data_IF_829567649869
#
_entry.id   IF_829567649869
#
_cell.length_a   1.000
_cell.length_b   1.000
_cell.length_c   1.000
_cell.angle_alpha   90.00
_cell.angle_beta   90.00
_cell.angle_gamma   90.00
#
_symmetry.space_group_name_H-M   'P 1'
#
loop_
_entity.id
_entity.type
_entity.pdbx_description
1 polymer ?
#
# COMPACT_ATOMS: atom_id res chain seq x y z
N UNK A 1 -7.80 1.17 19.85
CA UNK A 1 -7.04 2.30 19.63
C UNK A 1 -7.79 3.08 20.83
N UNK A 2 -6.07 3.22 21.98
CA UNK A 2 -7.13 4.41 23.05
C UNK A 2 -7.27 5.72 22.62
N UNK A 3 -7.91 6.04 22.86
CA UNK A 3 -8.55 6.86 22.43
C UNK A 3 -7.56 8.54 21.79
N UNK A 4 -6.63 8.58 22.98
CA UNK A 4 -5.48 9.61 22.37
C UNK A 4 -4.38 9.65 21.46
N UNK A 5 -4.70 8.38 21.37
CA UNK A 5 -3.87 7.76 20.03
C UNK A 5 -4.93 8.00 18.47
N UNK A 6 -6.03 8.05 18.81
CA UNK A 6 -6.78 8.94 17.81
C UNK A 6 -6.77 10.80 17.67
N UNK A 7 -6.68 10.69 18.97
CA UNK A 7 -6.37 12.52 19.16
C UNK A 7 -5.26 13.00 18.27
N UNK A 8 -4.38 12.00 18.54
CA UNK A 8 -2.74 12.27 18.42
C UNK A 8 -2.43 12.30 16.44
N UNK A 9 -3.28 11.47 16.34
CA UNK A 9 -3.57 10.99 14.73
C UNK A 9 -4.15 12.54 14.08
N UNK A 10 -5.49 12.85 14.51
CA UNK A 10 -5.81 13.89 13.89
C UNK A 10 -5.12 15.20 14.25
N UNK A 11 -4.02 15.31 15.47
CA UNK A 11 -3.28 16.70 15.51
C UNK A 11 -1.86 16.58 14.67
N UNK A 12 -1.17 15.63 14.40
CA UNK A 12 -0.08 15.13 13.48
C UNK A 12 -0.93 15.45 12.15
N UNK A 13 -1.52 14.67 11.69
CA UNK A 13 -2.58 15.00 10.30
C UNK A 13 -3.03 16.48 10.12
N UNK A 14 -3.38 16.94 11.10
CA UNK A 14 -3.60 19.06 10.54
C UNK A 14 -2.32 19.32 10.37
N UNK A 15 -1.14 18.86 11.20
CA UNK A 15 0.31 19.61 11.14
C UNK A 15 0.59 19.19 9.34
N UNK A 16 0.67 17.61 8.95
CA UNK A 16 1.25 17.50 7.97
C UNK A 16 0.41 17.78 7.02
N UNK A 17 -0.89 18.37 7.16
CA UNK A 17 -2.18 19.23 6.43
C UNK A 17 -1.37 20.57 5.98
N UNK A 18 -1.08 21.56 7.14
CA UNK A 18 -1.09 22.44 6.99
C UNK A 18 0.72 22.58 6.57
N UNK A 19 1.71 21.85 6.90
CA UNK A 19 3.14 21.65 6.19
C UNK A 19 3.11 21.17 4.58
N UNK A 20 2.50 20.41 4.27
CA UNK A 20 1.90 20.18 2.68
C UNK A 20 0.85 21.28 2.27
N UNK A 21 0.52 21.92 2.61
CA UNK A 21 -0.40 23.15 2.24
C UNK A 21 -0.35 23.19 0.49
N UNK A 22 0.93 23.85 0.07
CA UNK A 22 1.06 24.48 -1.07
C UNK A 22 0.77 23.02 -2.11
N UNK A 23 1.75 22.24 -1.71
CA UNK A 23 1.17 20.47 -2.76
C UNK A 23 -0.17 20.64 -2.47
N UNK A 24 -0.81 20.53 -1.80
CA UNK A 24 -2.46 19.69 -1.78
C UNK A 24 -3.02 21.34 -2.75
N UNK A 25 -2.91 22.31 -2.49
CA UNK A 25 -3.09 23.08 -3.23
C UNK A 25 -3.05 23.12 -4.84
N UNK A 26 -1.54 23.12 -5.13
CA UNK A 26 -1.09 22.85 -6.47
C UNK A 26 -1.27 21.61 -7.27
N UNK A 27 -2.02 20.92 -6.26
CA UNK A 27 -2.14 19.13 -6.59
C UNK A 27 -0.76 18.82 -7.29
N UNK A 28 0.58 19.28 -6.70
CA UNK A 28 1.59 18.43 -6.89
C UNK A 28 2.35 17.15 -5.86
N UNK A 29 2.67 16.35 -6.54
CA UNK A 29 3.07 15.35 -5.77
C UNK A 29 4.56 15.89 -5.01
N UNK A 30 5.00 15.06 -4.21
CA UNK A 30 6.12 15.36 -3.92
C UNK A 30 7.57 15.23 -4.93
N UNK A 31 7.58 14.07 -5.96
CA UNK A 31 8.53 13.75 -6.73
C UNK A 31 8.01 13.24 -8.44
N UNK A 32 8.55 13.27 -9.28
CA UNK A 32 8.09 12.34 -10.49
C UNK A 32 6.87 11.14 -10.51
N UNK A 33 6.88 10.30 -9.78
CA UNK A 33 6.30 9.16 -9.37
C UNK A 33 4.76 9.35 -8.55
N UNK A 34 4.29 10.50 -7.79
CA UNK A 34 3.34 11.01 -7.14
C UNK A 34 2.92 11.95 -8.56
N UNK A 35 3.69 12.41 -9.21
CA UNK A 35 3.18 13.45 -10.23
C UNK A 35 2.50 12.44 -11.66
N UNK A 36 3.17 11.55 -12.01
CA UNK A 36 2.98 10.28 -13.18
C UNK A 36 1.76 9.73 -12.52
N UNK A 37 1.81 9.05 -11.12
CA UNK A 37 0.18 8.31 -10.81
C UNK A 37 -0.87 9.44 -10.62
N UNK A 38 -0.88 10.54 -10.71
CA UNK A 38 -2.21 11.53 -10.67
C UNK A 38 -2.44 11.42 -12.08
N UNK A 39 -1.72 11.63 -12.78
CA UNK A 39 -1.87 11.43 -14.19
C UNK A 39 -2.66 10.34 -14.77
N UNK A 40 -2.00 9.30 -14.28
CA UNK A 40 -2.61 7.59 -14.57
C UNK A 40 -4.16 7.85 -14.19
N UNK A 41 -4.08 8.09 -13.01
CA UNK A 41 -5.78 8.47 -12.13
C UNK A 41 -6.40 8.75 -13.04
N UNK A 42 -6.20 10.60 -13.47
CA UNK A 42 -7.28 11.43 -14.82
C UNK A 42 -7.13 10.51 -15.50
N UNK A 43 -6.50 10.15 -16.17
CA UNK A 43 -6.53 8.77 -17.39
C UNK A 43 -7.73 7.94 -17.42
N UNK A 44 -7.36 7.35 -16.11
CA UNK A 44 -8.34 6.11 -15.67
C UNK A 44 -9.80 6.64 -15.42
N UNK A 45 -9.95 7.83 -14.83
CA UNK A 45 -11.33 8.37 -14.54
C UNK A 45 -12.07 8.63 -16.01
N UNK A 46 -11.03 9.56 -16.96
CA UNK A 46 -11.56 9.68 -18.38
C UNK A 46 -11.63 8.79 -19.60
N UNK A 47 -11.78 7.48 -18.58
CA UNK A 47 -12.28 6.24 -19.61
C UNK A 47 -11.12 5.74 -20.40
N UNK A 48 -9.82 5.70 -19.51
CA UNK A 48 -8.82 4.89 -19.78
C UNK A 48 -9.11 3.37 -19.80
N UNK A 49 -9.34 1.88 -20.42
CA UNK A 49 -9.12 0.86 -19.77
C UNK A 49 -8.49 0.62 -18.84
N UNK A 50 -9.24 0.03 -17.68
CA UNK A 50 -8.43 -0.59 -16.65
C UNK A 50 -7.25 -1.81 -16.60
N UNK A 51 -7.04 -1.93 -17.78
CA UNK A 51 -6.00 -2.66 -18.50
C UNK A 51 -4.98 -2.55 -19.05
N UNK A 52 -5.30 -0.90 -19.63
CA UNK A 52 -4.20 0.08 -20.31
C UNK A 52 -4.08 0.82 -19.46
N UNK A 53 -2.00 0.50 -18.94
CA UNK A 53 -1.59 1.13 -17.98
C UNK A 53 -0.81 1.96 -19.29
N UNK A 54 -0.80 1.98 -20.58
CA UNK A 54 -0.51 2.67 -21.54
C UNK A 54 -0.21 4.18 -21.02
N UNK A 55 1.11 5.11 -20.81
CA UNK A 55 0.79 6.66 -20.68
C UNK A 55 1.63 7.36 -22.15
N UNK A 56 0.61 7.64 -22.83
CA UNK A 56 0.30 8.39 -24.29
C UNK A 56 0.91 9.55 -24.21
N UNK A 57 1.35 10.06 -23.18
CA UNK A 57 2.30 11.59 -23.30
C UNK A 57 3.73 11.46 -23.06
N UNK A 58 3.92 9.83 -22.84
CA UNK A 58 5.47 9.65 -22.67
C UNK A 58 5.51 8.89 -24.37
N UNK A 59 6.72 9.31 -24.77
CA UNK A 59 7.06 8.90 -26.17
C UNK A 59 6.20 8.41 -27.15
N UNK A 60 5.34 10.08 -27.48
CA UNK A 60 4.65 9.61 -28.15
C UNK A 60 4.48 9.99 -29.59
N UNK A 61 4.03 8.70 -30.79
CA UNK A 61 2.66 8.89 -30.41
C UNK A 61 2.14 7.08 -29.59
N UNK A 62 3.72 6.40 -29.78
CA UNK A 62 2.94 5.05 -29.53
C UNK A 62 2.66 4.82 -27.60
N UNK A 63 3.19 5.79 -27.18
CA UNK A 63 3.12 5.57 -25.57
C UNK A 63 4.17 5.24 -24.89
N UNK A 64 4.12 5.29 -23.57
CA UNK A 64 5.53 4.66 -22.88
C UNK A 64 4.42 3.54 -21.82
N UNK A 65 4.87 2.05 -22.05
CA UNK A 65 3.72 1.02 -20.94
C UNK A 65 4.21 1.59 -19.43
N UNK A 66 3.47 1.83 -18.73
CA UNK A 66 3.38 1.73 -17.46
C UNK A 66 3.00 0.72 -16.73
N UNK A 67 4.00 0.01 -15.66
CA UNK A 67 4.13 -1.36 -15.49
C UNK A 67 3.83 -1.67 -14.06
N UNK A 68 3.16 -0.40 -13.28
CA UNK A 68 2.63 0.11 -11.96
C UNK A 68 1.52 -0.43 -11.82
N UNK A 69 1.15 -1.47 -10.72
CA UNK A 69 -0.46 -1.49 -10.89
C UNK A 69 -1.08 -0.92 -10.46
N UNK A 70 -2.43 -0.67 -10.59
CA UNK A 70 -3.82 0.68 -10.68
C UNK A 70 -4.49 0.24 -9.63
N UNK A 71 -3.97 -1.13 -8.20
CA UNK A 71 -4.72 -1.52 -7.14
C UNK A 71 -4.47 0.04 -6.41
N UNK A 72 -3.61 0.99 -6.51
CA UNK A 72 -3.28 2.22 -5.27
C UNK A 72 -3.77 3.23 -5.97
N UNK A 73 -4.86 3.35 -7.04
CA UNK A 73 -5.64 4.16 -7.65
C UNK A 73 -6.75 4.05 -7.29
N UNK A 74 -7.46 2.94 -7.01
CA UNK A 74 -8.63 2.49 -6.60
C UNK A 74 -9.19 3.54 -5.45
N UNK A 75 -8.73 3.09 -4.25
CA UNK A 75 -9.08 4.27 -3.32
C UNK A 75 -9.19 6.06 -3.77
N UNK A 76 -7.86 6.35 -4.30
CA UNK A 76 -7.79 7.62 -4.92
C UNK A 76 -9.25 7.88 -5.94
N UNK A 77 -9.56 7.07 -6.67
CA UNK A 77 -10.62 6.85 -7.49
C UNK A 77 -11.93 7.31 -6.94
N UNK A 78 -12.21 6.60 -6.18
CA UNK A 78 -13.14 6.46 -4.96
C UNK A 78 -13.79 7.65 -4.59
N UNK A 79 -12.82 8.06 -3.73
CA UNK A 79 -12.61 9.22 -3.40
C UNK A 79 -13.26 10.68 -4.23
N UNK A 80 -11.84 10.65 -5.42
CA UNK A 80 -12.28 11.91 -6.33
C UNK A 80 -13.85 11.19 -7.23
N UNK A 81 -14.46 10.05 -7.37
CA UNK A 81 -15.59 9.92 -7.67
C UNK A 81 -16.79 10.34 -6.83
N UNK A 82 -16.22 10.15 -5.27
CA UNK A 82 -17.38 10.70 -4.63
C UNK A 82 -17.33 12.18 -4.09
N UNK A 83 -16.25 12.91 -3.94
CA UNK A 83 -16.26 14.18 -4.14
C UNK A 83 -16.41 15.17 -5.18
N UNK A 84 -16.01 14.34 -6.10
CA UNK A 84 -16.51 15.66 -7.70
C UNK A 84 -17.46 16.32 -7.53
N UNK A 85 -18.77 15.53 -7.53
CA UNK A 85 -20.06 16.43 -7.87
C UNK A 85 -20.25 17.19 -6.78
N UNK A 86 -19.47 17.71 -5.44
CA UNK A 86 -19.64 18.65 -4.68
C UNK A 86 -18.68 19.78 -4.64
N UNK A 87 -17.46 19.44 -5.08
CA UNK A 87 -16.31 20.07 -4.72
C UNK A 87 -15.21 20.31 -6.06
N UNK A 88 -16.13 19.71 -7.12
CA UNK A 88 -15.14 20.02 -8.91
C UNK A 88 -14.07 18.84 -9.00
N UNK A 89 -13.80 18.42 -10.20
CA UNK A 89 -12.60 17.80 -9.95
C UNK A 89 -11.18 18.05 -9.12
N UNK A 90 -10.66 19.27 -9.58
CA UNK A 90 -9.68 19.94 -9.03
C UNK A 90 -9.71 19.63 -7.08
N UNK A 91 -11.03 20.03 -6.74
CA UNK A 91 -11.15 19.88 -4.94
C UNK A 91 -11.55 18.48 -4.51
N UNK A 92 -12.06 17.41 -5.47
CA UNK A 92 -11.65 16.06 -5.42
C UNK A 92 -10.41 15.51 -5.12
N UNK A 93 -9.24 15.83 -6.12
CA UNK A 93 -7.72 15.04 -6.31
C UNK A 93 -7.24 15.63 -4.88
N UNK A 94 -7.37 17.41 -4.59
CA UNK A 94 -7.16 17.61 -2.98
C UNK A 94 -7.78 16.87 -1.95
N UNK A 95 -8.72 16.53 -1.73
CA UNK A 95 -9.54 15.64 -1.17
C UNK A 95 -8.58 14.11 -1.10
N UNK A 96 -8.45 13.25 -1.96
CA UNK A 96 -8.28 12.00 -2.21
C UNK A 96 -6.62 12.11 -1.89
N UNK A 97 -5.74 12.67 -2.83
CA UNK A 97 -4.24 12.93 -2.22
C UNK A 97 -4.12 13.13 -0.85
N UNK A 98 -5.14 13.82 -0.05
CA UNK A 98 -4.55 14.14 1.30
C UNK A 98 -5.25 13.00 2.08
N UNK A 99 -6.58 12.43 1.46
CA UNK A 99 -6.97 11.57 2.84
C UNK A 99 -6.54 10.25 2.61
N UNK A 100 -6.22 9.52 1.79
CA UNK A 100 -5.30 8.63 1.24
C UNK A 100 -4.46 7.92 2.02
N UNK A 101 -3.52 9.01 1.65
CA UNK A 101 -2.01 8.83 2.85
C UNK A 101 -2.49 9.43 4.06
N UNK A 102 -3.18 10.13 4.55
CA UNK A 102 -3.39 9.95 6.17
C UNK A 102 -4.00 8.77 6.71
N UNK A 103 -5.20 8.42 5.80
CA UNK A 103 -5.52 6.93 6.25
C UNK A 103 -4.67 5.39 6.02
N UNK A 104 -3.94 5.62 5.19
CA UNK A 104 -2.38 4.88 5.58
C UNK A 104 -1.54 4.87 7.08
N UNK A 105 -1.43 6.71 6.84
CA UNK A 105 -0.13 6.66 7.71
C UNK A 105 -1.13 5.93 9.63
N UNK A 106 -2.19 6.64 9.53
CA UNK A 106 -3.52 6.07 11.10
C UNK A 106 -3.51 4.17 11.15
N UNK A 107 -3.45 3.76 9.42
CA UNK A 107 -3.74 2.45 9.52
C UNK A 107 -2.44 1.76 10.05
N UNK A 108 -1.06 2.46 9.40
CA UNK A 108 0.31 2.04 9.85
C UNK A 108 0.52 2.04 11.27
N UNK A 109 0.34 3.38 11.94
CA UNK A 109 0.24 3.29 13.59
C UNK A 109 -0.44 2.65 13.99
N UNK A 110 -1.63 2.65 14.08
CA UNK A 110 -2.58 1.63 14.43
C UNK A 110 -2.08 0.00 14.54
N UNK A 111 -1.71 -0.56 13.59
CA UNK A 111 -0.83 -2.09 13.30
C UNK A 111 -0.32 -2.16 14.31
N UNK A 112 1.16 -1.27 14.05
CA UNK A 112 2.54 -0.98 14.79
C UNK A 112 2.04 -1.15 16.36
N UNK A 113 1.45 -0.45 16.72
CA UNK A 113 0.76 0.06 17.96
C UNK A 113 0.32 -1.44 18.32
N UNK A 114 -0.58 -2.31 17.95
CA UNK A 114 -1.12 -3.75 18.18
C UNK A 114 -0.03 -4.46 18.39
N UNK A 115 0.89 -4.67 17.41
CA UNK A 115 2.25 -5.02 17.20
C UNK A 115 3.04 -4.75 18.73
N UNK A 116 3.48 -4.06 19.23
CA UNK A 116 4.04 -3.55 20.48
C UNK A 116 3.34 -3.83 21.78
N UNK A 117 1.82 -3.19 21.70
CA UNK A 117 1.06 -4.08 22.93
C UNK A 117 1.40 -5.48 23.07
N UNK A 118 1.35 -6.15 21.97
CA UNK A 118 1.51 -7.96 22.31
C UNK A 118 2.51 -8.13 22.72
N UNK A 119 3.75 -7.46 22.38
CA UNK A 119 5.32 -7.48 22.86
C UNK A 119 5.53 -7.18 23.85
N UNK A 120 4.75 -5.98 24.29
CA UNK A 120 5.41 -5.24 25.86
C UNK A 120 4.59 -4.56 26.37
N UNK A 121 2.91 -4.72 25.96
CA UNK A 121 2.19 -4.06 27.29
C UNK A 121 1.39 -2.78 26.30
N UNK A 122 0.86 -2.20 27.62
CA UNK A 122 0.14 -1.03 27.12
C UNK A 122 1.08 0.14 26.69
N UNK A 123 2.17 0.18 27.08
CA UNK A 123 3.05 1.28 27.04
C UNK A 123 4.01 1.25 26.06
N UNK A 124 4.38 0.05 25.17
CA UNK A 124 5.17 -0.44 24.01
C UNK A 124 4.02 0.00 23.40
N UNK A 125 3.37 -0.01 23.24
CA UNK A 125 1.85 0.31 22.31
C UNK A 125 1.67 1.60 22.40
N UNK A 126 1.70 2.32 23.24
CA UNK A 126 1.47 3.52 23.43
C UNK A 126 2.69 4.68 22.84
N UNK A 127 4.02 3.94 23.15
CA UNK A 127 5.54 4.52 22.45
C UNK A 127 5.40 4.22 20.99
N UNK A 128 5.29 2.97 20.13
CA UNK A 128 5.09 2.59 19.43
C UNK A 128 4.21 3.37 18.06
N UNK A 129 3.03 3.91 18.85
CA UNK A 129 2.08 4.62 18.10
C UNK A 129 2.73 6.28 17.89
N UNK A 130 3.81 7.07 18.99
CA UNK A 130 4.23 7.82 18.97
C UNK A 130 5.42 7.97 17.99
N UNK A 131 5.81 7.01 18.15
CA UNK A 131 7.07 6.75 17.39
C UNK A 131 7.26 6.47 15.82
N UNK A 132 6.21 5.85 15.67
CA UNK A 132 5.48 5.71 14.48
C UNK A 132 5.14 7.27 13.59
N UNK A 133 4.39 8.14 14.67
CA UNK A 133 3.74 9.20 14.19
C UNK A 133 5.11 10.31 13.97
N UNK A 134 6.37 10.62 14.67
CA UNK A 134 7.38 11.51 14.80
C UNK A 134 8.27 10.76 14.13
N UNK A 135 8.23 9.47 13.80
CA UNK A 135 9.05 9.02 12.18
C UNK A 135 9.47 10.19 11.26
N UNK A 136 10.46 10.69 10.78
CA UNK A 136 10.13 11.41 9.32
C UNK A 136 10.07 10.25 8.39
N UNK A 137 11.35 9.41 8.31
CA UNK A 137 10.80 7.70 7.30
C UNK A 137 9.53 7.42 6.75
N UNK A 138 8.74 7.39 7.94
CA UNK A 138 7.13 7.00 7.62
C UNK A 138 6.19 8.43 7.64
N UNK A 139 6.44 9.50 7.96
CA UNK A 139 5.53 10.48 7.96
C UNK A 139 6.00 10.87 6.64
N UNK A 140 7.31 11.11 5.77
CA UNK A 140 7.64 11.77 4.62
C UNK A 140 6.68 10.66 3.59
N UNK A 141 6.22 9.48 3.79
CA UNK A 141 6.16 8.56 3.13
C UNK A 141 4.25 8.72 3.04
N UNK A 142 3.78 9.00 4.00
CA UNK A 142 2.55 8.88 3.85
C UNK A 142 2.06 10.30 4.45
N UNK A 143 2.51 11.13 4.12
CA UNK A 143 1.59 13.13 3.87
C UNK A 143 1.14 13.53 2.94
N UNK A 144 0.39 14.52 2.99
CA UNK A 144 -0.66 14.58 1.73
C UNK A 144 -0.16 15.17 -0.05
N UNK A 145 -0.55 14.28 -0.67
CA UNK A 145 -0.32 14.29 -1.73
C UNK A 145 0.94 13.24 -2.24
N UNK A 146 1.96 12.38 -1.21
CA UNK A 146 2.15 11.38 -1.65
C UNK A 146 1.81 10.29 -2.08
N UNK A 147 1.46 10.09 -2.84
CA UNK A 147 0.24 9.17 -3.69
C UNK A 147 0.80 7.90 -4.00
N UNK A 148 1.80 7.75 -3.84
CA UNK A 148 2.64 6.73 -5.09
C UNK A 148 2.90 5.33 -4.12
N UNK A 149 3.52 4.34 -4.17
CA UNK A 149 3.27 2.79 -3.66
C UNK A 149 3.93 3.07 -2.35
N UNK A 150 4.90 3.55 -2.01
CA UNK A 150 5.23 3.44 -0.86
C UNK A 150 4.61 3.59 0.47
N UNK A 151 3.49 4.30 0.20
CA UNK A 151 2.65 4.23 1.62
C UNK A 151 1.80 2.62 1.80
N UNK A 152 1.66 1.82 0.49
CA UNK A 152 0.98 1.27 0.39
C UNK A 152 1.61 -0.03 0.80
N UNK A 153 3.13 0.09 0.72
CA UNK A 153 4.05 -0.82 1.27
C UNK A 153 4.25 -0.85 2.51
N UNK A 154 4.50 0.10 3.20
CA UNK A 154 4.17 0.28 4.72
C UNK A 154 3.18 -0.55 5.14
N UNK A 155 1.58 -0.19 5.17
CA UNK A 155 0.63 -0.66 5.13
C UNK A 155 0.89 -1.96 5.10
N UNK A 156 1.26 -3.24 4.15
CA UNK A 156 1.61 -4.62 3.94
C UNK A 156 2.50 -4.72 4.48
N UNK A 157 3.73 -4.17 4.68
CA UNK A 157 4.70 -4.79 5.70
C UNK A 157 3.95 -4.74 7.18
N UNK A 158 3.36 -3.66 7.90
CA UNK A 158 2.83 -3.18 9.02
C UNK A 158 1.53 -4.88 9.11
N UNK A 159 0.54 -5.05 8.01
CA UNK A 159 0.10 -6.01 7.82
C UNK A 159 0.39 -7.05 7.85
N UNK A 160 1.20 -7.61 7.29
CA UNK A 160 1.85 -8.77 6.98
C UNK A 160 2.32 -9.15 8.85
N UNK A 161 3.10 -8.27 9.13
CA UNK A 161 3.83 -8.56 10.33
C UNK A 161 3.35 -8.83 11.80
N UNK A 162 1.75 -8.03 11.83
CA UNK A 162 0.68 -8.35 12.35
C UNK A 162 0.48 -9.40 12.77
N UNK A 163 0.16 -10.10 11.57
CA UNK A 163 -0.20 -11.73 11.68
C UNK A 163 0.35 -12.90 12.04
N UNK A 164 1.27 -12.31 12.22
CA UNK A 164 2.70 -13.49 13.32
C UNK A 164 2.21 -13.57 14.92
N UNK A 165 1.30 -12.33 14.64
CA UNK A 165 0.63 -12.32 16.22
C UNK A 165 -0.68 -12.83 16.50
N UNK A 166 -1.24 -13.20 15.81
CA UNK A 166 -2.65 -13.82 15.56
C UNK A 166 -2.75 -15.18 16.08
N UNK A 167 -3.65 -15.84 16.92
CA UNK A 167 -3.85 -17.13 16.98
C UNK A 167 -4.34 -18.06 16.59
N UNK A 168 -4.90 -17.75 15.57
CA UNK A 168 -5.37 -18.55 14.20
C UNK A 168 -4.50 -19.05 13.51
N UNK A 169 -4.37 -20.10 13.01
CA UNK A 169 -3.06 -20.31 12.25
C UNK A 169 -3.65 -19.91 10.45
N UNK A 170 -4.88 -20.36 10.60
CA UNK A 170 -5.97 -20.28 9.29
C UNK A 170 -5.90 -18.71 8.99
N UNK A 171 -6.28 -18.20 9.94
CA UNK A 171 -6.79 -16.58 9.49
C UNK A 171 -5.37 -15.77 9.25
N UNK A 172 -4.10 -15.94 10.10
CA UNK A 172 -2.98 -15.12 10.24
C UNK A 172 -2.19 -16.15 8.81
N UNK A 173 -2.23 -16.94 8.53
CA UNK A 173 -1.33 -17.34 7.02
C UNK A 173 -2.59 -16.89 6.19
N UNK A 174 -3.56 -16.82 6.14
CA UNK A 174 -4.71 -15.43 4.63
C UNK A 174 -4.34 -14.64 4.69
N UNK A 175 -4.83 -13.95 6.07
CA UNK A 175 -4.43 -12.66 5.80
C UNK A 175 -2.93 -12.52 5.58
N UNK A 176 -1.45 -13.13 5.67
CA UNK A 176 -0.38 -12.94 5.31
C UNK A 176 0.15 -13.07 3.96
N UNK A 177 -0.50 -14.00 3.44
CA UNK A 177 -1.23 -14.33 2.11
C UNK A 177 -1.55 -13.44 1.18
N UNK A 178 -2.49 -12.52 1.72
CA UNK A 178 -3.12 -11.78 0.96
C UNK A 178 -2.36 -10.65 1.03
N UNK A 179 -1.62 -10.12 1.97
CA UNK A 179 -0.77 -8.76 2.52
C UNK A 179 -0.02 -8.82 1.90
N UNK A 180 0.77 -10.02 1.11
CA UNK A 180 2.27 -10.42 1.17
C UNK A 180 1.69 -10.59 -0.54
N UNK A 181 0.84 -10.64 -1.13
CA UNK A 181 0.36 -10.90 -2.41
C UNK A 181 -0.06 -9.52 -3.30
N UNK A 182 -0.67 -8.32 -2.62
CA UNK A 182 -0.99 -7.52 -2.72
C UNK A 182 0.15 -6.64 -2.47
N UNK A 183 1.16 -6.58 -1.70
CA UNK A 183 2.51 -5.76 -2.04
C UNK A 183 3.46 -6.01 -2.56
N UNK A 184 3.90 -7.27 -3.76
CA UNK A 184 4.38 -7.43 -4.26
C UNK A 184 4.09 -7.33 -5.89
N UNK A 185 2.50 -7.51 -5.84
CA UNK A 185 1.55 -7.08 -6.72
C UNK A 185 1.83 -5.50 -7.31
N UNK A 186 2.36 -4.49 -6.34
CA UNK A 186 1.94 -2.99 -6.08
C UNK A 186 3.84 -2.57 -6.51
N UNK A 187 4.86 -3.30 -5.89
CA UNK A 187 5.76 -3.10 -5.87
C UNK A 187 6.72 -4.49 -5.37
N UNK A 188 7.48 -4.70 -6.03
CA UNK A 188 8.92 -6.71 -5.92
C UNK A 188 9.45 -5.95 -4.51
N UNK A 189 9.98 -4.49 -4.65
CA UNK A 189 10.92 -3.87 -3.54
C UNK A 189 10.54 -4.88 -2.17
N UNK A 190 9.44 -5.06 -1.81
CA UNK A 190 8.89 -6.10 -0.89
C UNK A 190 9.14 -7.26 -1.01
N UNK A 191 9.92 -8.08 -1.66
CA UNK A 191 10.34 -8.98 -1.96
C UNK A 191 11.32 -9.56 -0.92
N UNK A 192 12.21 -8.83 -0.39
CA UNK A 192 13.20 -8.92 0.54
C UNK A 192 12.51 -9.59 2.19
N UNK A 193 11.77 -8.44 2.57
CA UNK A 193 10.72 -8.52 3.93
C UNK A 193 9.70 -9.78 3.18
N UNK A 194 8.97 -9.96 2.09
CA UNK A 194 8.74 -11.20 1.92
C UNK A 194 9.43 -12.26 2.07
N UNK A 195 10.25 -12.52 1.27
CA UNK A 195 11.01 -13.91 1.74
C UNK A 195 11.49 -14.23 3.21
N UNK A 196 11.69 -13.14 4.02
CA UNK A 196 12.31 -13.08 5.38
C UNK A 196 11.16 -13.84 6.32
N UNK A 197 10.23 -13.32 5.74
CA UNK A 197 8.47 -13.57 6.10
C UNK A 197 8.20 -14.92 6.23
N UNK A 198 8.36 -15.81 5.01
CA UNK A 198 8.29 -17.06 4.78
C UNK A 198 9.54 -17.59 4.89
N UNK A 199 11.08 -17.63 5.23
CA UNK A 199 12.08 -17.81 5.53
C UNK A 199 11.75 -18.04 7.19
N UNK A 200 11.16 -17.28 8.28
CA UNK A 200 10.82 -17.26 9.35
C UNK A 200 10.18 -18.37 9.71
N UNK A 201 8.77 -18.46 8.69
CA UNK A 201 7.50 -19.41 9.10
C UNK A 201 8.23 -21.00 8.61
N UNK A 202 9.13 -21.11 7.44
CA UNK A 202 9.72 -22.40 7.28
C UNK A 202 10.67 -22.78 8.50
N UNK A 203 11.61 -21.83 8.79
CA UNK A 203 12.59 -22.03 9.78
C UNK A 203 11.59 -22.62 10.99
N UNK A 204 10.24 -22.13 11.69
CA UNK A 204 9.96 -22.67 12.93
C UNK A 204 9.25 -23.93 13.03
N UNK A 205 8.73 -24.03 11.11
CA UNK A 205 8.16 -25.24 10.81
C UNK A 205 8.94 -26.47 10.78
N UNK A 206 10.48 -26.52 10.17
CA UNK A 206 11.46 -27.59 10.19
C UNK A 206 11.92 -27.68 11.24
N UNK A 207 12.53 -26.98 12.13
CA UNK A 207 13.11 -27.11 13.44
C UNK A 207 12.24 -27.42 14.41
N UNK A 208 10.99 -26.42 14.79
CA UNK A 208 10.14 -26.81 15.97
C UNK A 208 8.64 -27.44 15.46
N UNK A 209 8.78 -27.94 14.68
CA UNK A 209 7.49 -28.05 14.34
C UNK A 209 5.83 -27.66 14.01
N UNK A 210 6.14 -25.94 14.55
CA UNK A 210 5.30 -24.77 15.08
C UNK A 210 5.08 -24.55 13.22
N UNK A 211 3.89 -23.67 13.44
CA UNK A 211 3.40 -22.87 12.07
C UNK A 211 3.35 -23.93 10.35
N UNK A 212 3.52 -24.57 10.62
CA UNK A 212 3.32 -25.28 9.28
C UNK A 212 1.88 -25.47 8.59
N UNK A 213 0.76 -25.34 9.62
CA UNK A 213 -0.59 -24.89 9.11
C UNK A 213 -0.46 -23.60 8.33
N UNK A 214 0.02 -22.52 8.68
CA UNK A 214 0.35 -21.29 8.80
C UNK A 214 1.10 -20.98 7.83
N UNK A 215 1.98 -21.71 7.65
CA UNK A 215 2.65 -21.43 6.28
C UNK A 215 2.18 -21.91 4.89
N UNK A 216 0.93 -23.14 5.37
CA UNK A 216 0.77 -23.34 3.77
C UNK A 216 -0.31 -22.86 3.69
N UNK A 217 -1.45 -22.10 4.08
CA UNK A 217 -2.26 -21.00 4.49
C UNK A 217 -1.67 -19.83 3.55
N UNK A 218 -0.58 -19.12 3.91
CA UNK A 218 0.41 -18.38 4.17
C UNK A 218 0.54 -18.52 2.39
N UNK A 219 1.28 -19.31 2.14
CA UNK A 219 1.60 -19.97 0.59
C UNK A 219 0.74 -20.20 -0.53
N UNK A 220 -0.61 -20.71 0.23
CA UNK A 220 -1.66 -21.11 -0.98
C UNK A 220 -2.40 -19.62 -1.33
N UNK A 221 -2.78 -19.14 -0.43
CA UNK A 221 -3.19 -17.98 -0.66
C UNK A 221 -1.95 -16.61 -1.08
N UNK A 222 -0.68 -16.63 -0.55
CA UNK A 222 0.21 -16.10 -1.57
C UNK A 222 0.14 -16.21 -3.01
N UNK A 223 0.40 -17.55 -3.45
CA UNK A 223 0.71 -17.72 -4.74
C UNK A 223 -1.38 -17.55 -5.73
N UNK A 224 -2.35 -18.25 -5.01
CA UNK A 224 -3.75 -17.49 -5.58
C UNK A 224 -4.15 -16.26 -5.79
N UNK A 225 -3.79 -15.55 -4.67
CA UNK A 225 -3.87 -13.90 -4.83
C UNK A 225 -3.03 -13.16 -5.98
N UNK A 226 -1.82 -13.59 -5.84
CA UNK A 226 -0.50 -13.18 -6.62
C UNK A 226 -1.01 -13.62 -8.64
N UNK A 227 -1.40 -14.58 -8.42
CA UNK A 227 -2.07 -15.15 -9.92
C UNK A 227 -3.27 -14.51 -10.14
N UNK A 228 -4.43 -13.71 -9.54
CA UNK A 228 -5.87 -13.66 -9.50
C UNK A 228 -5.33 -11.71 -9.52
N UNK A 229 -4.47 -11.62 -8.88
CA UNK A 229 -3.96 -9.96 -9.08
C UNK A 229 -3.83 -9.97 -10.54
N UNK A 230 -2.42 -10.48 -10.81
CA UNK A 230 -2.34 -10.80 -12.01
C UNK A 230 -3.39 -10.43 -13.41
N UNK A 231 -3.40 -11.72 -13.11
CA UNK A 231 -4.84 -11.75 -14.33
C UNK A 231 -5.72 -10.88 -14.32
N UNK A 232 -5.99 -10.33 -12.98
CA UNK A 232 -7.36 -8.77 -12.91
C UNK A 232 -6.99 -7.44 -13.34
N UNK A 233 -5.55 -7.71 -13.19
CA UNK A 233 -4.90 -6.10 -13.39
C UNK A 233 -4.12 -6.34 -15.10
N UNK A 234 -3.69 -7.16 -15.51
CA UNK A 234 -2.92 -7.27 -16.33
C UNK A 234 -2.70 -8.11 -17.54
N UNK A 235 -4.49 -8.90 -17.39
CA UNK A 235 -4.55 -9.67 -18.63
C UNK A 235 -4.37 -9.18 -19.69
N UNK A 236 -5.36 -7.93 -20.38
CA UNK A 236 -4.96 -7.37 -21.55
C UNK A 236 -3.51 -7.00 -22.14
N UNK A 237 -2.52 -6.74 -20.96
CA UNK A 237 -1.02 -6.19 -21.34
C UNK A 237 -0.25 -7.49 -21.16
N UNK A 238 -0.73 -8.45 -21.40
CA UNK A 238 0.33 -10.44 -21.36
C UNK A 238 1.06 -10.05 -22.39
N UNK A 239 1.75 -8.93 -22.60
CA UNK A 239 2.97 -8.11 -23.51
C UNK A 239 3.93 -9.10 -22.88
N UNK A 240 5.26 -9.78 -23.76
CA UNK A 240 5.98 -10.28 -23.18
C UNK A 240 7.16 -9.67 -22.39
N UNK A 241 6.78 -8.57 -22.21
CA UNK A 241 7.68 -7.41 -21.44
C UNK A 241 7.88 -7.87 -19.91
N UNK A 242 9.03 -8.21 -19.46
CA UNK A 242 9.58 -8.44 -17.92
C UNK A 242 9.98 -7.30 -17.49
N UNK A 243 9.77 -6.87 -16.34
CA UNK A 243 10.03 -5.44 -15.36
C UNK A 243 10.59 -6.45 -14.32
N UNK A 244 11.59 -6.01 -13.91
CA UNK A 244 12.47 -5.64 -12.49
C UNK A 244 11.52 -5.40 -11.32
N UNK A 245 10.72 -4.54 -11.26
CA UNK A 245 9.97 -3.83 -10.37
C UNK A 245 8.59 -4.59 -10.04
N UNK A 246 8.26 -5.01 -10.66
CA UNK A 246 6.78 -5.35 -10.88
C UNK A 246 6.68 -6.96 -11.26
N UNK A 247 5.46 -7.46 -11.15
CA UNK A 247 5.05 -9.07 -11.51
C UNK A 247 4.69 -8.52 -12.68
N UNK A 248 5.04 -10.04 -13.13
CA UNK A 248 5.34 -10.11 -14.87
C UNK A 248 5.11 -11.89 -15.06
N UNK A 249 5.08 -12.29 -16.37
CA UNK A 249 4.71 -13.37 -16.50
C UNK A 249 6.17 -14.43 -16.03
N UNK A 250 7.15 -14.01 -15.70
CA UNK A 250 8.12 -14.81 -15.30
C UNK A 250 8.35 -14.75 -13.57
N UNK A 251 7.32 -14.30 -12.94
CA UNK A 251 7.19 -14.57 -11.39
C UNK A 251 5.90 -15.44 -11.44
N UNK A 252 5.28 -15.77 -12.37
CA UNK A 252 4.08 -16.60 -12.01
C UNK A 252 4.20 -18.15 -12.50
#
# INVERSE_FOLDING_TARGET
MPRWAVVAWFGLSAILIYSSWGSIVSRAGWDPDDQLRMVQLRDFLAGQSWFDNTQYRLNAPEGGPMHWSRLIELPLAALVLLFAPIVGQAGAEMVAGTVVPLLCFGLVAYVLGRVALRLGGPMAGGVAVVMTMVSPAISMQLRPMRIDHHGWQLVCAALALWTLFWPSARKAGIAMGLALAVWLHISLEGAPVAAALFGLLGWRWAFSGEDGRRLGYTVGTFLAGSVGLFFGTQLAGLSAANYCDTISPAHI
#
